data_IF_053246151200
#
_entry.id   IF_053246151200
#
_cell.length_a   1.000
_cell.length_b   1.000
_cell.length_c   1.000
_cell.angle_alpha   90.00
_cell.angle_beta   90.00
_cell.angle_gamma   90.00
#
_symmetry.space_group_name_H-M   'P 1'
#
loop_
_entity.id
_entity.type
_entity.pdbx_description
1 polymer ?
#
# COMPACT_ATOMS: atom_id res chain seq x y z
N UNK A 1 11.28 -4.28 32.39
CA UNK A 1 12.69 -4.05 32.42
C UNK A 1 12.63 -3.14 33.46
N UNK A 2 13.49 -3.65 34.41
CA UNK A 2 13.40 -2.96 35.84
C UNK A 2 15.21 -2.54 35.86
N UNK A 3 14.81 -1.17 34.82
CA UNK A 3 16.44 -1.44 34.86
C UNK A 3 16.34 0.26 36.16
N UNK A 4 17.09 0.11 36.80
CA UNK A 4 17.12 0.88 38.29
C UNK A 4 18.53 2.21 38.03
N UNK A 5 19.45 1.89 36.89
CA UNK A 5 20.72 2.90 36.32
C UNK A 5 20.77 2.63 35.16
N UNK A 6 20.59 3.69 34.43
CA UNK A 6 21.39 3.99 32.82
C UNK A 6 22.63 4.30 33.17
N UNK A 7 23.36 3.59 32.60
CA UNK A 7 25.44 4.19 32.63
C UNK A 7 25.80 4.26 31.51
N UNK A 8 26.15 5.99 31.39
CA UNK A 8 26.14 6.45 29.98
C UNK A 8 27.96 5.68 29.75
N UNK A 9 28.15 5.80 28.54
CA UNK A 9 29.47 5.89 27.79
C UNK A 9 30.48 6.60 28.56
N UNK A 10 30.88 7.59 29.53
CA UNK A 10 31.40 7.75 30.08
C UNK A 10 31.30 7.31 31.96
N UNK A 11 30.68 6.91 32.09
CA UNK A 11 30.85 5.76 33.24
C UNK A 11 29.40 6.30 34.29
N UNK A 12 28.73 7.68 34.06
CA UNK A 12 28.15 8.21 34.55
C UNK A 12 26.58 7.49 34.61
N UNK A 13 25.96 7.08 36.14
CA UNK A 13 24.86 6.24 36.26
C UNK A 13 23.65 7.15 36.50
N UNK A 14 23.04 7.08 36.12
CA UNK A 14 21.39 8.23 36.06
C UNK A 14 20.54 6.94 36.66
N UNK A 15 20.13 7.35 37.85
CA UNK A 15 19.14 6.12 38.45
C UNK A 15 17.43 6.35 37.91
N UNK A 16 16.89 5.30 37.64
CA UNK A 16 15.61 5.94 36.99
C UNK A 16 14.46 5.72 37.53
N UNK A 17 13.89 6.74 37.54
CA UNK A 17 12.35 7.13 38.67
C UNK A 17 11.30 5.76 38.54
N UNK A 18 10.93 5.42 39.24
CA UNK A 18 9.61 4.50 40.05
C UNK A 18 8.72 5.20 38.93
N UNK A 19 8.43 5.94 38.31
CA UNK A 19 7.15 6.41 37.48
C UNK A 19 8.22 6.44 35.90
N UNK A 20 9.00 5.81 35.47
CA UNK A 20 9.33 5.80 34.25
C UNK A 20 9.62 3.99 34.17
N UNK A 21 8.72 4.14 32.76
CA UNK A 21 8.95 3.16 32.18
C UNK A 21 9.65 3.01 30.97
N UNK A 22 10.33 2.12 30.25
CA UNK A 22 10.98 1.71 28.91
C UNK A 22 10.33 0.65 28.24
N UNK A 23 9.77 0.54 27.04
CA UNK A 23 9.26 0.17 26.14
C UNK A 23 9.79 0.26 25.03
N UNK A 24 9.97 -1.03 24.22
CA UNK A 24 10.41 -1.46 23.30
C UNK A 24 9.05 -2.12 21.71
N UNK A 25 8.99 -1.69 20.77
CA UNK A 25 7.79 -1.98 19.77
C UNK A 25 8.86 -3.44 18.88
N UNK A 26 9.02 -4.15 19.09
CA UNK A 26 10.03 -4.69 18.35
C UNK A 26 9.53 -6.18 17.60
N UNK A 27 9.98 -6.38 16.17
CA UNK A 27 8.98 -7.49 15.40
C UNK A 27 9.86 -8.32 15.81
N UNK A 28 10.91 -9.07 15.98
CA UNK A 28 11.57 -10.10 16.52
C UNK A 28 12.64 -10.02 17.61
N UNK A 29 12.89 -11.06 18.34
CA UNK A 29 14.24 -10.72 19.39
C UNK A 29 15.56 -12.12 18.81
N UNK A 30 15.39 -12.40 18.14
CA UNK A 30 16.18 -13.28 17.68
C UNK A 30 17.70 -12.91 17.41
N UNK A 31 18.13 -11.78 17.77
CA UNK A 31 19.12 -11.17 17.89
C UNK A 31 19.78 -11.20 19.49
N UNK A 32 18.52 -11.19 20.24
CA UNK A 32 19.04 -10.80 21.75
C UNK A 32 19.11 -12.21 22.38
N UNK A 33 20.27 -12.30 23.59
CA UNK A 33 20.91 -13.53 24.28
C UNK A 33 19.22 -14.00 25.56
N UNK A 34 19.23 -15.12 25.72
CA UNK A 34 17.85 -15.41 26.68
C UNK A 34 17.94 -14.58 28.20
N UNK A 35 19.77 -13.85 28.33
CA UNK A 35 19.81 -13.63 29.36
C UNK A 35 19.80 -12.05 29.31
N UNK A 36 19.84 -11.44 28.01
CA UNK A 36 18.96 -9.76 27.97
C UNK A 36 17.22 -9.90 27.75
N UNK A 37 16.60 -10.57 27.95
CA UNK A 37 15.12 -10.83 27.23
C UNK A 37 14.68 -11.47 28.81
N UNK A 38 15.61 -12.08 29.59
CA UNK A 38 14.67 -12.63 31.04
C UNK A 38 14.75 -11.67 31.70
N UNK A 39 15.42 -10.33 31.91
CA UNK A 39 15.15 -9.16 32.67
C UNK A 39 14.23 -8.26 32.31
N UNK A 40 13.35 -8.25 31.14
CA UNK A 40 12.18 -7.68 30.61
C UNK A 40 10.78 -8.50 30.68
N UNK A 41 10.06 -7.77 31.04
CA UNK A 41 8.71 -7.89 30.92
C UNK A 41 8.00 -8.19 29.48
N UNK A 42 7.81 -9.46 29.22
CA UNK A 42 7.50 -9.60 27.48
C UNK A 42 5.87 -9.57 27.13
N UNK A 43 5.42 -8.68 26.28
CA UNK A 43 4.04 -9.50 25.62
C UNK A 43 3.99 -9.60 24.22
N UNK A 44 3.61 -10.87 24.05
CA UNK A 44 3.74 -11.31 22.62
C UNK A 44 2.23 -10.84 22.51
N UNK A 45 2.28 -10.24 21.01
CA UNK A 45 1.05 -10.21 20.04
C UNK A 45 0.84 -11.21 19.20
N UNK A 46 0.15 -11.66 19.18
CA UNK A 46 -0.14 -13.00 17.97
C UNK A 46 -0.80 -11.99 16.96
N UNK A 47 -0.16 -12.77 15.58
CA UNK A 47 -0.82 -11.98 14.80
C UNK A 47 -2.38 -12.47 14.34
N UNK A 48 -2.89 -13.35 14.98
CA UNK A 48 -4.65 -13.59 14.86
C UNK A 48 -5.15 -12.77 15.89
N UNK A 49 -4.43 -11.88 16.57
CA UNK A 49 -5.23 -10.86 17.50
C UNK A 49 -6.10 -9.42 16.78
N UNK A 50 -5.49 -9.44 15.41
CA UNK A 50 -5.88 -8.60 14.91
C UNK A 50 -6.73 -8.85 13.47
N UNK A 51 -7.70 -9.46 13.37
CA UNK A 51 -8.38 -10.13 12.59
C UNK A 51 -8.90 -8.94 11.63
N UNK A 52 -9.49 -9.16 10.00
CA UNK A 52 -9.82 -8.15 9.28
C UNK A 52 -11.28 -7.47 9.85
N UNK A 53 -11.95 -8.08 10.68
CA UNK A 53 -12.91 -7.36 11.38
C UNK A 53 -13.02 -6.26 11.81
N UNK A 54 -12.50 -6.05 12.87
CA UNK A 54 -12.11 -4.87 13.82
C UNK A 54 -11.29 -4.01 12.94
N UNK A 55 -11.09 -3.86 12.14
CA UNK A 55 -10.04 -3.12 11.68
C UNK A 55 -11.30 -2.51 10.47
N UNK A 56 -12.04 -3.23 9.88
CA UNK A 56 -12.69 -2.46 8.76
C UNK A 56 -14.34 -1.81 9.61
N UNK A 57 -14.83 -2.83 11.01
CA UNK A 57 -15.75 -2.03 11.92
C UNK A 57 -15.03 -0.32 12.52
N UNK A 58 -13.72 -0.32 12.78
CA UNK A 58 -12.73 0.93 13.03
C UNK A 58 -12.85 1.77 11.74
N UNK A 59 -12.89 1.33 10.45
CA UNK A 59 -13.20 2.19 9.30
C UNK A 59 -14.76 2.60 9.51
N UNK A 60 -15.42 1.68 9.83
CA UNK A 60 -17.00 2.07 9.85
C UNK A 60 -17.44 3.20 10.34
N UNK A 61 -16.79 3.54 11.63
CA UNK A 61 -17.18 4.66 12.14
C UNK A 61 -16.67 6.07 11.75
N UNK A 62 -16.17 6.17 11.12
CA UNK A 62 -16.12 7.48 10.35
C UNK A 62 -17.42 7.83 9.74
N UNK A 63 -18.01 9.11 8.60
CA UNK A 63 -19.04 9.48 8.19
C UNK A 63 -19.52 8.78 6.87
N UNK A 64 -18.99 7.34 6.75
CA UNK A 64 -19.01 6.67 5.79
C UNK A 64 -19.95 5.48 6.06
N UNK A 65 -20.61 5.31 7.76
CA UNK A 65 -21.19 4.42 8.11
C UNK A 65 -21.91 3.45 7.21
N UNK A 66 -23.33 4.08 7.04
CA UNK A 66 -24.32 3.43 6.04
C UNK A 66 -23.55 2.92 4.90
N UNK A 67 -22.76 3.07 3.99
CA UNK A 67 -21.88 2.79 2.91
C UNK A 67 -21.15 1.32 3.74
N UNK A 68 -20.67 2.06 4.72
CA UNK A 68 -19.64 1.07 5.14
C UNK A 68 -20.41 -0.61 5.69
N UNK A 69 -21.68 -0.23 6.56
CA UNK A 69 -22.64 -1.51 6.85
C UNK A 69 -22.47 -2.28 5.33
N UNK A 70 -22.97 -1.60 4.02
CA UNK A 70 -23.32 -2.57 2.88
C UNK A 70 -21.83 -3.13 2.71
N UNK A 71 -20.58 -2.63 2.57
CA UNK A 71 -19.68 -3.07 2.42
C UNK A 71 -19.41 -4.43 2.88
N UNK A 72 -19.56 -3.84 4.18
CA UNK A 72 -18.87 -5.28 5.13
C UNK A 72 -19.72 -6.27 4.99
N UNK A 73 -20.89 -6.39 4.69
CA UNK A 73 -22.20 -7.41 4.58
C UNK A 73 -21.29 -8.49 3.31
N UNK A 74 -20.66 -7.51 2.17
CA UNK A 74 -20.41 -8.36 0.63
C UNK A 74 -18.69 -8.47 1.89
N UNK A 75 -18.08 -7.78 2.41
CA UNK A 75 -16.71 -8.21 2.71
C UNK A 75 -16.76 -9.94 3.51
N UNK A 76 -17.61 -9.11 4.68
CA UNK A 76 -18.08 -11.43 5.52
C UNK A 76 -18.60 -12.47 4.43
N UNK A 77 -19.29 -12.35 4.01
CA UNK A 77 -19.72 -13.07 2.58
C UNK A 77 -18.01 -13.37 1.92
N UNK A 78 -17.22 -12.64 1.41
CA UNK A 78 -16.10 -13.63 0.31
C UNK A 78 -14.43 -12.99 1.46
N UNK A 79 -14.70 -12.32 2.19
CA UNK A 79 -13.38 -12.26 2.95
C UNK A 79 -12.36 -13.90 3.47
N UNK A 80 -13.16 -14.05 3.97
CA UNK A 80 -12.29 -15.47 4.65
C UNK A 80 -12.12 -16.22 3.60
N UNK A 81 -13.04 -16.27 2.70
CA UNK A 81 -13.18 -17.82 1.69
C UNK A 81 -11.57 -17.58 0.72
N UNK A 82 -11.54 -16.14 0.43
CA UNK A 82 -10.72 -15.96 -0.23
C UNK A 82 -9.23 -15.98 0.47
N UNK A 83 -9.43 -15.07 1.51
CA UNK A 83 -8.33 -15.20 2.72
C UNK A 83 -7.52 -16.34 2.49
N UNK A 84 -8.15 -17.47 2.57
CA UNK A 84 -8.39 -18.93 2.71
C UNK A 84 -7.61 -19.73 1.97
N UNK A 85 -8.29 -19.10 0.38
CA UNK A 85 -7.24 -19.72 -1.03
C UNK A 85 -6.58 -19.27 -1.17
N UNK A 86 -6.45 -18.21 -1.07
CA UNK A 86 -4.80 -17.47 -0.83
C UNK A 86 -4.04 -18.18 0.14
N UNK A 87 -3.60 -18.23 0.93
CA UNK A 87 -3.23 -18.90 1.86
C UNK A 87 -2.84 -20.57 1.29
N UNK A 88 -3.46 -21.55 0.94
CA UNK A 88 -3.83 -22.96 0.88
C UNK A 88 -3.36 -22.37 -0.68
N UNK A 89 -3.70 -21.92 -2.01
CA UNK A 89 -3.83 -22.54 -3.07
C UNK A 89 -2.67 -21.48 -4.24
N UNK A 90 -2.20 -20.51 -3.22
CA UNK A 90 -1.80 -19.24 -4.46
C UNK A 90 -0.21 -19.22 -3.71
N UNK A 91 0.42 -18.67 -4.31
CA UNK A 91 2.09 -18.35 -4.16
C UNK A 91 2.05 -16.43 -3.84
N UNK A 92 1.92 -15.90 -3.36
CA UNK A 92 2.29 -14.57 -3.38
C UNK A 92 3.73 -14.20 -3.13
N UNK A 93 3.83 -13.36 -3.94
CA UNK A 93 5.29 -12.89 -4.12
C UNK A 93 5.85 -12.31 -2.73
N UNK A 94 5.16 -11.96 -1.91
CA UNK A 94 5.80 -11.28 -0.61
C UNK A 94 4.35 -11.97 0.39
N UNK A 95 5.23 -12.22 1.45
CA UNK A 95 4.32 -12.93 2.58
C UNK A 95 3.52 -11.55 3.38
N UNK A 96 2.43 -11.44 3.26
CA UNK A 96 1.64 -10.24 3.33
C UNK A 96 0.50 -10.59 4.92
N UNK A 97 0.23 -9.92 5.82
CA UNK A 97 -0.60 -10.57 7.37
C UNK A 97 -2.09 -10.05 6.55
N UNK A 98 -2.99 -10.84 7.26
CA UNK A 98 -4.53 -10.80 6.78
C UNK A 98 -5.25 -9.19 6.99
N UNK A 99 -4.14 -8.52 8.22
CA UNK A 99 -4.60 -6.79 8.51
C UNK A 99 -3.98 -5.94 7.53
N UNK A 100 -3.01 -6.55 6.97
CA UNK A 100 -2.44 -5.56 5.79
C UNK A 100 -3.30 -5.66 4.50
N UNK A 101 -4.03 -6.96 4.11
CA UNK A 101 -5.08 -7.11 2.84
C UNK A 101 -6.20 -6.57 3.48
N UNK A 102 -6.87 -6.67 4.38
CA UNK A 102 -7.92 -5.52 4.37
C UNK A 102 -7.96 -3.92 4.55
N UNK A 103 -6.39 -3.73 4.75
CA UNK A 103 -5.80 -2.22 5.08
C UNK A 103 -5.71 -1.73 4.05
N UNK A 104 -5.49 -2.46 3.08
CA UNK A 104 -5.45 -2.50 0.89
C UNK A 104 -6.82 -2.04 1.05
N UNK A 105 -7.37 -2.82 0.90
CA UNK A 105 -9.19 -2.48 0.08
C UNK A 105 -9.70 -1.26 0.88
N UNK A 106 -9.28 -1.42 2.03
CA UNK A 106 -9.60 0.04 2.81
C UNK A 106 -9.23 1.08 2.35
N UNK A 107 -8.00 1.20 2.01
CA UNK A 107 -7.03 2.34 1.20
C UNK A 107 -7.94 2.88 -0.21
N UNK A 108 -8.24 1.62 -1.18
CA UNK A 108 -8.42 1.77 -1.99
C UNK A 108 -10.01 1.94 -2.40
N UNK A 109 -10.49 1.59 -1.18
CA UNK A 109 -12.15 1.75 -1.27
C UNK A 109 -12.27 3.55 -0.63
N UNK A 110 -11.15 4.19 0.33
CA UNK A 110 -11.13 5.55 0.22
C UNK A 110 -11.28 6.34 -0.88
N UNK A 111 -10.03 5.65 -1.50
CA UNK A 111 -10.13 6.51 -2.82
C UNK A 111 -10.75 6.50 -4.16
N UNK A 112 -11.61 5.32 -3.92
CA UNK A 112 -12.81 5.28 -5.11
C UNK A 112 -14.05 5.80 -4.47
N UNK A 113 -14.24 5.98 -3.33
CA UNK A 113 -15.61 6.36 -2.87
C UNK A 113 -15.17 8.08 -2.90
N UNK A 114 -16.15 8.76 -3.61
CA UNK A 114 -16.43 9.94 -3.77
C UNK A 114 -17.16 10.49 -2.98
N UNK A 115 -17.27 11.78 -2.36
CA UNK A 115 -18.39 12.15 -1.17
C UNK A 115 -19.46 12.58 -2.33
N UNK A 116 -19.66 12.97 -3.32
CA UNK A 116 -20.76 13.96 -4.20
C UNK A 116 -21.63 12.81 -4.96
N UNK A 117 -20.79 11.28 -4.97
CA UNK A 117 -21.67 10.82 -5.19
C UNK A 117 -22.59 9.77 -4.46
N UNK A 118 -24.14 9.68 -4.91
CA UNK A 118 -25.02 8.71 -4.43
C UNK A 118 -24.86 7.10 -4.85
N UNK A 119 -24.56 6.63 -3.92
CA UNK A 119 -23.72 5.28 -3.95
C UNK A 119 -25.32 4.08 -3.97
N UNK A 120 -25.67 3.53 -5.13
CA UNK A 120 -26.66 2.23 -5.22
C UNK A 120 -25.92 0.87 -4.38
N UNK A 121 -26.47 0.13 -3.72
CA UNK A 121 -26.43 -1.53 -3.58
C UNK A 121 -25.13 -1.95 -4.80
N UNK A 122 -25.82 -2.10 -5.82
CA UNK A 122 -25.27 -2.81 -6.69
C UNK A 122 -23.64 -2.04 -7.44
N UNK A 123 -23.33 -0.44 -6.92
CA UNK A 123 -22.37 -0.01 -7.33
C UNK A 123 -21.25 -0.01 -6.24
N UNK A 124 -22.01 0.04 -5.38
CA UNK A 124 -20.82 -0.64 -3.79
C UNK A 124 -20.52 -1.83 -4.01
N UNK A 125 -21.36 -2.39 -4.39
CA UNK A 125 -20.93 -4.45 -4.58
C UNK A 125 -19.72 -4.31 -5.54
N UNK A 126 -19.82 -3.75 -6.94
CA UNK A 126 -18.92 -3.59 -7.89
C UNK A 126 -17.34 -2.44 -7.54
N UNK A 127 -17.66 -1.86 -6.76
CA UNK A 127 -16.15 -1.36 -6.32
C UNK A 127 -15.86 -2.12 -5.14
N UNK A 128 -16.41 -3.01 -4.02
CA UNK A 128 -15.87 -4.33 -2.91
C UNK A 128 -15.22 -5.00 -3.78
N UNK A 129 -15.84 -5.27 -5.28
CA UNK A 129 -15.18 -6.44 -5.50
C UNK A 129 -13.82 -5.68 -6.20
N UNK A 130 -14.11 -4.94 -7.15
CA UNK A 130 -12.80 -4.28 -7.82
C UNK A 130 -11.57 -4.17 -6.41
N UNK A 131 -12.07 -3.82 -5.13
CA UNK A 131 -10.96 -3.91 -4.13
C UNK A 131 -10.38 -4.71 -3.92
N UNK A 132 -11.65 -6.26 -3.11
CA UNK A 132 -10.88 -7.79 -3.27
C UNK A 132 -10.11 -7.63 -4.24
N UNK A 133 -10.20 -7.30 -5.49
CA UNK A 133 -9.40 -8.39 -6.49
C UNK A 133 -8.08 -7.82 -6.34
N UNK A 134 -7.98 -6.28 -6.34
CA UNK A 134 -6.76 -5.42 -6.40
C UNK A 134 -6.18 -5.64 -5.54
N UNK A 135 -6.66 -5.87 -4.28
CA UNK A 135 -5.97 -6.01 -3.09
C UNK A 135 -5.33 -7.32 -2.64
N UNK A 136 -6.08 -8.23 -3.18
CA UNK A 136 -5.51 -9.91 -2.92
C UNK A 136 -4.71 -10.08 -3.71
N UNK A 137 -5.31 -9.91 -5.33
CA UNK A 137 -4.29 -10.01 -6.25
C UNK A 137 -2.96 -8.87 -6.37
N UNK A 138 -2.85 -8.24 -5.77
CA UNK A 138 -1.62 -7.62 -6.09
C UNK A 138 -0.43 -8.27 -6.05
N UNK A 139 -0.58 -9.14 -5.14
CA UNK A 139 1.20 -9.77 -4.84
C UNK A 139 1.11 -10.93 -5.73
N UNK A 140 -0.04 -11.69 -6.91
CA UNK A 140 -0.27 -12.79 -7.33
C UNK A 140 0.04 -12.37 -8.49
N UNK A 141 0.68 -13.30 -9.22
CA UNK A 141 1.00 -13.83 -10.99
C UNK A 141 -0.06 -14.17 -11.86
N UNK A 142 0.00 -13.93 -13.24
CA UNK A 142 -1.18 -14.31 -13.91
C UNK A 142 -2.35 -15.65 -12.95
N UNK A 143 -1.29 -16.90 -13.40
CA UNK A 143 -1.69 -18.02 -12.61
C UNK A 143 -2.57 -18.17 -11.83
N UNK A 144 -2.17 -17.11 -10.13
CA UNK A 144 -2.79 -17.38 -9.00
C UNK A 144 -3.81 -16.09 -9.06
N UNK A 145 -3.84 -15.37 -9.73
CA UNK A 145 -4.61 -14.45 -9.81
C UNK A 145 -5.96 -14.89 -11.28
N UNK A 146 -6.16 -15.62 -11.54
CA UNK A 146 -6.70 -16.49 -12.69
C UNK A 146 -7.47 -17.73 -11.65
N UNK A 147 -6.88 -18.28 -10.59
CA UNK A 147 -7.88 -18.68 -9.40
C UNK A 147 -8.31 -17.91 -8.71
N UNK A 148 -8.17 -16.42 -8.47
CA UNK A 148 -9.23 -15.47 -7.65
C UNK A 148 -10.34 -15.24 -8.72
N UNK A 149 -10.15 -15.12 -10.21
CA UNK A 149 -11.08 -15.27 -10.69
C UNK A 149 -12.08 -15.74 -11.17
N UNK A 150 -11.97 -17.15 -10.54
CA UNK A 150 -12.17 -18.62 -10.82
C UNK A 150 -13.24 -18.53 -9.65
N UNK A 151 -12.80 -18.26 -8.77
CA UNK A 151 -13.54 -17.90 -7.35
C UNK A 151 -15.08 -17.08 -7.45
N UNK A 152 -14.88 -15.85 -8.02
CA UNK A 152 -16.04 -15.18 -8.58
C UNK A 152 -16.70 -15.48 -9.42
N UNK A 153 -16.31 -15.54 -10.18
CA UNK A 153 -16.68 -16.60 -11.86
C UNK A 153 -17.87 -17.39 -11.13
N UNK A 154 -17.54 -18.22 -10.07
CA UNK A 154 -18.15 -19.53 -9.71
C UNK A 154 -18.84 -18.71 -8.74
N UNK A 155 -19.56 -17.92 -8.44
CA UNK A 155 -20.94 -17.25 -7.62
C UNK A 155 -21.67 -16.84 -8.40
N UNK A 156 -23.16 -17.46 -8.07
CA UNK A 156 -23.71 -16.88 -9.07
C UNK A 156 -24.30 -15.67 -9.18
N UNK A 157 -24.59 -14.99 -7.57
CA UNK A 157 -25.48 -13.71 -7.11
C UNK A 157 -23.93 -12.59 -7.19
N UNK A 158 -23.20 -12.58 -8.01
CA UNK A 158 -22.10 -11.52 -7.87
C UNK A 158 -22.26 -10.15 -9.25
N UNK A 159 -22.05 -9.17 -9.35
CA UNK A 159 -21.63 -8.22 -9.99
C UNK A 159 -20.50 -8.03 -10.35
N UNK A 160 -19.83 -9.29 -11.50
CA UNK A 160 -18.83 -8.90 -11.72
C UNK A 160 -18.95 -8.54 -13.38
N UNK A 161 -17.84 -7.72 -14.23
CA UNK A 161 -17.79 -7.89 -15.45
C UNK A 161 -18.46 -8.64 -16.75
N UNK A 162 -19.62 -8.58 -17.10
CA UNK A 162 -20.00 -9.64 -17.81
C UNK A 162 -19.38 -9.76 -19.32
N UNK A 163 -19.64 -10.55 -20.44
CA UNK A 163 -19.27 -10.43 -21.27
C UNK A 163 -17.45 -10.52 -21.58
N UNK A 164 -16.85 -11.16 -20.63
CA UNK A 164 -15.39 -10.56 -20.91
C UNK A 164 -14.56 -11.13 -21.94
N UNK A 165 -13.91 -10.44 -23.31
CA UNK A 165 -13.15 -11.10 -24.63
C UNK A 165 -12.23 -11.91 -24.00
N UNK A 166 -12.07 -13.07 -24.72
CA UNK A 166 -11.18 -13.83 -25.11
C UNK A 166 -9.73 -13.40 -24.71
N UNK A 167 -9.47 -13.69 -23.59
CA UNK A 167 -8.22 -13.39 -22.59
C UNK A 167 -7.67 -12.20 -22.20
N UNK A 168 -9.27 -11.61 -21.87
CA UNK A 168 -9.00 -10.35 -20.64
C UNK A 168 -9.02 -10.99 -19.66
N UNK A 169 -9.16 -10.29 -18.35
CA UNK A 169 -9.40 -10.85 -16.85
C UNK A 169 -10.06 -9.84 -16.22
N UNK A 170 -10.82 -9.90 -15.40
CA UNK A 170 -11.77 -8.93 -14.16
C UNK A 170 -10.79 -7.96 -13.75
N UNK A 171 -9.07 -8.13 -14.06
CA UNK A 171 -8.43 -7.26 -13.52
C UNK A 171 -8.25 -6.24 -14.49
N UNK A 172 -8.75 -6.32 -16.02
CA UNK A 172 -8.62 -5.29 -16.66
C UNK A 172 -9.78 -4.47 -17.14
N UNK A 173 -10.80 -4.63 -15.85
CA UNK A 173 -12.12 -3.77 -16.06
C UNK A 173 -11.83 -2.85 -14.43
N UNK A 174 -12.41 -1.80 -14.52
CA UNK A 174 -12.66 -0.90 -13.44
C UNK A 174 -14.08 -0.29 -13.29
N UNK A 175 -14.59 0.05 -12.33
CA UNK A 175 -15.45 1.06 -12.14
C UNK A 175 -15.97 1.94 -11.88
N UNK A 176 -16.35 2.87 -13.11
CA UNK A 176 -16.40 3.85 -13.51
C UNK A 176 -17.33 4.66 -12.56
N UNK A 177 -17.82 6.02 -12.84
CA UNK A 177 -18.42 7.09 -12.11
C UNK A 177 -19.78 6.94 -11.95
N UNK A 178 -20.66 5.53 -13.04
CA UNK A 178 -21.34 5.72 -13.04
C UNK A 178 -21.84 4.11 -12.21
N UNK A 179 -20.93 4.17 -11.64
CA UNK A 179 -20.69 2.61 -11.35
C UNK A 179 -20.97 1.53 -11.92
N UNK A 180 -20.89 1.04 -13.26
CA UNK A 180 -21.08 0.55 -14.27
C UNK A 180 -19.64 0.10 -14.87
N UNK A 181 -18.93 -1.14 -14.67
CA UNK A 181 -17.43 -1.99 -14.85
C UNK A 181 -17.11 -1.22 -16.29
N UNK A 182 -15.89 -0.78 -16.38
CA UNK A 182 -15.34 -0.31 -18.08
C UNK A 182 -14.30 -1.28 -18.24
N UNK A 183 -13.75 -0.60 -19.32
CA UNK A 183 -12.15 -1.77 -19.69
C UNK A 183 -11.32 -0.57 -19.28
N UNK A 184 -9.83 -0.86 -19.40
CA UNK A 184 -8.87 0.02 -18.69
C UNK A 184 -8.88 0.92 -20.28
N UNK A 185 -8.84 0.06 -21.49
CA UNK A 185 -8.72 1.22 -22.94
C UNK A 185 -8.95 2.10 -22.98
N UNK A 186 -10.48 1.84 -22.49
CA UNK A 186 -11.42 3.27 -22.22
C UNK A 186 -10.56 4.72 -21.88
N UNK A 187 -9.58 4.58 -21.11
CA UNK A 187 -9.11 5.52 -20.09
C UNK A 187 -8.20 5.94 -20.62
N UNK A 188 -7.29 4.87 -21.48
CA UNK A 188 -6.26 5.38 -22.31
C UNK A 188 -6.22 6.28 -23.26
N UNK A 189 -5.94 7.58 -22.94
CA UNK A 189 -5.41 8.66 -24.15
C UNK A 189 -5.09 7.98 -25.53
N UNK A 190 -5.71 8.59 -26.54
CA UNK A 190 -5.72 7.60 -27.93
C UNK A 190 -4.08 8.00 -28.26
N UNK A 191 -3.28 7.46 -28.11
CA UNK A 191 -2.20 7.70 -28.63
C UNK A 191 -2.07 7.85 -30.37
N UNK A 192 -1.43 8.68 -31.12
CA UNK A 192 -0.92 9.30 -32.19
C UNK A 192 0.53 8.89 -32.23
N UNK A 193 1.22 8.05 -33.55
CA UNK A 193 2.51 7.96 -33.11
C UNK A 193 3.09 9.27 -33.81
N UNK A 194 4.04 10.28 -32.83
CA UNK A 194 4.65 11.33 -33.91
C UNK A 194 5.58 10.27 -34.05
N UNK A 195 5.64 10.41 -35.57
CA UNK A 195 6.59 10.57 -36.76
C UNK A 195 7.86 10.68 -36.75
N UNK A 196 8.38 11.59 -35.39
CA UNK A 196 9.94 12.32 -35.97
C UNK A 196 10.34 11.94 -34.64
N UNK A 197 10.28 11.17 -33.32
CA UNK A 197 11.28 11.13 -32.30
C UNK A 197 10.85 10.02 -31.66
N UNK A 198 12.06 9.80 -31.21
CA UNK A 198 12.47 8.38 -30.45
C UNK A 198 11.45 7.98 -29.49
N UNK A 199 11.07 7.24 -29.53
CA UNK A 199 9.95 6.58 -28.25
C UNK A 199 10.08 6.54 -27.04
N UNK A 200 9.47 7.29 -26.00
CA UNK A 200 9.25 6.91 -24.70
C UNK A 200 8.57 5.69 -24.19
N UNK A 201 9.01 4.27 -23.56
CA UNK A 201 8.11 3.06 -23.47
C UNK A 201 7.44 3.41 -22.12
N UNK A 202 7.56 4.24 -21.68
CA UNK A 202 6.91 4.52 -20.56
C UNK A 202 5.53 4.65 -20.93
N UNK A 203 4.74 4.70 -21.73
CA UNK A 203 3.36 5.18 -22.16
C UNK A 203 2.57 3.77 -22.58
N UNK A 204 3.09 2.19 -22.87
CA UNK A 204 2.52 1.54 -23.00
C UNK A 204 2.46 0.61 -22.25
N UNK A 205 3.09 0.77 -20.86
CA UNK A 205 2.67 -0.16 -19.66
C UNK A 205 1.49 0.80 -18.91
N UNK A 206 0.40 -0.24 -19.11
CA UNK A 206 -1.02 0.51 -18.59
C UNK A 206 -1.72 -0.02 -17.29
N UNK A 207 -1.49 -1.21 -16.57
CA UNK A 207 -2.58 -2.19 -15.93
C UNK A 207 -2.74 -1.33 -14.53
N UNK A 208 -1.54 -1.17 -14.14
CA UNK A 208 -1.34 -0.62 -12.60
C UNK A 208 -1.20 0.65 -12.34
N UNK A 209 -1.01 1.97 -13.49
CA UNK A 209 -1.13 3.06 -13.00
C UNK A 209 -2.37 3.96 -12.65
N UNK A 210 -3.29 3.07 -12.54
CA UNK A 210 -4.48 3.53 -12.14
C UNK A 210 -4.57 3.00 -10.94
N UNK A 211 -4.41 2.26 -10.44
CA UNK A 211 -4.58 2.05 -8.99
C UNK A 211 -3.20 2.63 -7.95
N UNK A 212 -1.91 3.06 -8.50
CA UNK A 212 -1.00 4.33 -8.21
C UNK A 212 -1.82 5.64 -8.23
N UNK A 213 -2.57 5.76 -9.05
CA UNK A 213 -2.82 6.88 -8.94
C UNK A 213 -4.07 7.70 -8.05
N UNK A 214 -4.75 6.11 -7.86
CA UNK A 214 -5.88 6.38 -7.10
C UNK A 214 -5.64 6.46 -5.37
N UNK A 215 -4.13 5.76 -5.26
CA UNK A 215 -3.49 5.80 -3.86
C UNK A 215 -2.87 6.94 -3.73
N UNK A 216 -2.02 7.19 -4.75
CA UNK A 216 -1.14 8.64 -4.46
C UNK A 216 -2.18 9.91 -3.99
N UNK A 217 -3.02 10.37 -4.73
CA UNK A 217 -4.40 11.10 -4.75
C UNK A 217 -4.23 11.01 -3.25
N UNK A 218 -4.45 10.00 -2.33
CA UNK A 218 -5.02 9.96 -0.76
C UNK A 218 -3.58 9.79 -0.10
N UNK A 219 -2.26 10.32 -0.75
CA UNK A 219 -0.56 11.15 -0.06
C UNK A 219 -0.14 9.76 0.37
N UNK A 220 -0.87 8.54 0.11
CA UNK A 220 -0.16 6.91 0.83
C UNK A 220 0.53 6.82 -0.17
N UNK A 221 1.93 5.87 0.62
CA UNK A 221 3.29 5.15 -0.01
C UNK A 221 2.51 4.08 -0.74
N UNK A 222 3.09 3.58 -1.73
CA UNK A 222 2.61 2.25 -2.66
C UNK A 222 3.90 1.48 -2.75
N UNK A 223 4.22 0.52 -2.36
CA UNK A 223 5.28 -0.32 -2.80
C UNK A 223 5.35 -1.25 -4.22
N UNK A 224 5.78 -0.75 -4.82
CA UNK A 224 5.99 -1.79 -6.31
C UNK A 224 6.89 -2.75 -6.76
N UNK A 225 6.25 -3.80 -6.61
CA UNK A 225 7.13 -5.22 -6.98
C UNK A 225 7.10 -5.05 -8.42
N UNK A 226 8.67 -6.12 -8.99
CA UNK A 226 8.08 -6.60 -10.49
C UNK A 226 10.27 -6.67 -10.57
N UNK A 227 10.16 -7.60 -11.65
CA UNK A 227 11.67 -8.09 -12.33
C UNK A 227 12.01 -7.05 -12.30
N UNK A 228 13.55 -6.91 -12.62
CA UNK A 228 14.45 -5.63 -13.65
C UNK A 228 13.80 -5.70 -14.48
N UNK A 229 14.37 -4.12 -15.28
CA UNK A 229 13.99 -3.90 -17.07
C UNK A 229 12.03 -4.14 -17.11
N UNK A 230 11.23 -4.18 -16.23
CA UNK A 230 10.22 -3.84 -15.98
C UNK A 230 9.32 -2.78 -16.34
N UNK A 231 9.67 -1.87 -16.37
CA UNK A 231 9.74 0.02 -17.35
C UNK A 231 8.97 0.31 -15.66
N UNK A 232 9.37 -0.15 -14.29
CA UNK A 232 8.99 0.29 -13.44
C UNK A 232 8.73 1.33 -13.04
N UNK A 233 9.95 2.34 -12.94
CA UNK A 233 10.89 3.42 -12.68
C UNK A 233 10.57 4.76 -13.59
N UNK A 234 10.09 3.92 -15.05
CA UNK A 234 10.22 4.96 -16.00
C UNK A 234 8.33 5.36 -16.36
N UNK A 235 7.59 4.19 -15.53
CA UNK A 235 6.42 4.62 -14.72
C UNK A 235 5.71 5.77 -14.25
N UNK A 236 6.77 5.28 -13.22
CA UNK A 236 6.71 6.42 -11.67
C UNK A 236 6.89 7.61 -12.28
N UNK A 237 7.66 7.81 -12.68
CA UNK A 237 8.60 8.93 -13.24
C UNK A 237 7.85 10.14 -14.07
N UNK A 238 6.95 9.17 -15.24
CA UNK A 238 5.88 9.78 -15.96
C UNK A 238 4.48 10.50 -15.17
N UNK A 239 4.65 9.73 -13.87
CA UNK A 239 3.42 10.36 -13.17
C UNK A 239 3.66 11.19 -12.35
N UNK A 240 4.61 11.18 -12.16
CA UNK A 240 5.50 12.16 -11.33
C UNK A 240 5.37 13.39 -11.73
N UNK A 241 5.88 13.80 -12.83
CA UNK A 241 6.17 14.52 -13.75
C UNK A 241 4.81 15.27 -13.90
N UNK A 242 3.33 14.93 -13.65
CA UNK A 242 2.25 15.43 -13.74
C UNK A 242 2.04 16.66 -12.57
N UNK A 243 2.64 16.62 -11.44
CA UNK A 243 2.91 16.88 -10.51
C UNK A 243 3.44 18.83 -10.78
N UNK A 244 2.49 19.66 -10.61
CA UNK A 244 3.22 20.77 -10.75
C UNK A 244 4.23 21.14 -9.06
N UNK A 245 5.47 21.74 -9.61
CA UNK A 245 6.55 21.65 -9.06
C UNK A 245 6.91 23.00 -8.54
N UNK A 246 5.51 23.78 -8.41
CA UNK A 246 5.67 25.21 -7.87
C UNK A 246 4.84 24.96 -6.40
N UNK A 247 4.23 23.66 -6.26
CA UNK A 247 3.59 23.16 -5.60
C UNK A 247 3.89 21.90 -4.61
N UNK A 248 4.08 21.37 -5.30
CA UNK A 248 4.26 19.66 -4.81
C UNK A 248 5.60 19.07 -5.72
N UNK A 249 6.84 19.12 -4.72
CA UNK A 249 8.15 18.73 -4.84
C UNK A 249 8.07 16.98 -5.05
N UNK A 250 8.43 16.48 -6.04
CA UNK A 250 8.98 15.17 -6.18
C UNK A 250 10.43 15.53 -6.72
N UNK A 251 11.12 14.24 -5.66
CA UNK A 251 12.34 13.25 -5.32
C UNK A 251 12.66 12.00 -5.80
N UNK A 252 13.60 11.71 -6.48
CA UNK A 252 13.50 10.10 -6.65
C UNK A 252 15.26 10.13 -6.30
N UNK A 253 15.17 9.38 -5.24
CA UNK A 253 16.21 8.24 -4.19
C UNK A 253 16.60 7.03 -5.00
N UNK A 254 17.77 6.79 -5.63
CA UNK A 254 18.52 5.16 -6.17
C UNK A 254 18.46 5.04 -4.73
N UNK A 255 18.21 3.88 -4.18
CA UNK A 255 18.94 2.81 -3.30
C UNK A 255 20.34 2.06 -4.34
N UNK A 256 21.43 1.91 -3.13
CA UNK A 256 22.46 0.60 -3.68
C UNK A 256 22.84 0.13 -2.64
N UNK A 257 23.89 -0.46 -2.63
CA UNK A 257 24.42 -1.65 -1.44
C UNK A 257 25.34 -0.74 -0.86
N UNK A 258 25.47 0.49 -0.97
CA UNK A 258 26.70 1.32 0.28
C UNK A 258 25.51 2.33 0.66
N UNK A 259 24.34 2.82 0.25
CA UNK A 259 23.07 3.55 0.89
C UNK A 259 23.16 3.28 2.67
N UNK A 260 23.67 4.05 3.18
CA UNK A 260 23.39 4.09 4.54
C UNK A 260 22.31 4.90 5.04
N UNK A 261 21.72 4.73 6.37
CA UNK A 261 20.73 5.49 6.77
C UNK A 261 20.94 7.34 7.56
N UNK A 262 22.24 7.12 7.47
CA UNK A 262 22.56 8.69 7.53
C UNK A 262 23.01 9.06 5.75
N UNK A 263 23.68 8.61 5.08
CA UNK A 263 22.90 9.52 3.50
C UNK A 263 21.59 9.40 2.98
N UNK A 264 21.22 8.51 3.39
CA UNK A 264 19.51 9.03 2.89
C UNK A 264 18.63 10.25 3.99
N UNK A 265 19.36 10.35 5.45
CA UNK A 265 18.86 11.44 6.16
C UNK A 265 19.25 12.65 5.83
N UNK A 266 20.88 13.01 4.90
CA UNK A 266 21.30 14.13 4.51
C UNK A 266 20.21 14.27 3.14
N UNK A 267 20.15 13.32 2.55
CA UNK A 267 19.47 13.81 1.34
C UNK A 267 17.95 14.07 1.35
N UNK A 268 17.40 13.70 2.08
CA UNK A 268 16.36 14.07 2.64
C UNK A 268 16.34 15.49 3.06
N UNK A 269 17.17 15.82 4.14
CA UNK A 269 17.58 17.14 4.81
C UNK A 269 17.93 18.31 3.63
N UNK A 270 18.42 17.84 2.61
CA UNK A 270 18.44 18.77 1.64
C UNK A 270 17.95 19.59 0.85
N UNK A 271 16.32 19.04 1.59
CA UNK A 271 15.05 19.30 0.02
C UNK A 271 14.29 19.77 1.34
N UNK A 272 14.59 19.66 2.73
CA UNK A 272 13.55 20.77 4.06
C UNK A 272 14.36 21.43 4.71
N UNK A 273 13.69 22.40 4.86
CA UNK A 273 13.70 22.94 6.41
C UNK A 273 13.69 22.99 7.17
N UNK A 274 14.29 23.15 7.71
CA UNK A 274 14.69 22.73 9.51
C UNK A 274 13.34 23.97 10.36
N UNK A 275 12.42 23.92 10.63
CA UNK A 275 10.92 25.08 11.23
C UNK A 275 11.55 24.50 13.03
N UNK A 276 10.79 25.71 13.68
CA UNK A 276 10.72 25.21 14.95
C UNK A 276 10.20 23.96 15.23
N UNK A 277 11.31 23.38 16.59
CA UNK A 277 10.81 22.69 17.53
C UNK A 277 11.41 21.18 16.31
N UNK A 278 11.92 20.93 15.69
CA UNK A 278 12.99 20.18 15.24
C UNK A 278 11.62 19.44 13.69
N UNK A 279 10.98 20.36 13.34
CA UNK A 279 9.95 20.20 12.72
C UNK A 279 10.38 20.13 10.94
N UNK A 280 10.70 19.58 10.36
CA UNK A 280 11.43 19.44 8.87
C UNK A 280 10.11 19.72 7.92
N UNK A 281 10.25 20.30 6.94
CA UNK A 281 9.37 20.33 5.78
C UNK A 281 9.83 21.33 4.87
N UNK A 282 9.50 20.96 3.43
CA UNK A 282 9.58 21.70 2.02
C UNK A 282 9.33 23.31 1.99
N UNK A 283 10.05 23.75 1.60
CA UNK A 283 10.46 25.20 1.42
C UNK A 283 8.75 25.64 0.80
N UNK A 284 7.92 26.96 1.57
CA UNK A 284 7.24 27.89 0.99
C UNK A 284 6.32 26.95 1.18
N UNK A 285 6.00 25.59 2.30
CA UNK A 285 4.44 25.09 2.21
C UNK A 285 4.14 24.06 1.30
N UNK A 286 4.98 23.95 0.34
CA UNK A 286 4.74 22.93 -0.57
C UNK A 286 4.92 21.28 -0.23
N UNK A 287 4.16 20.27 -0.51
CA UNK A 287 4.37 19.38 -0.44
C UNK A 287 5.14 18.64 -1.16
N UNK A 288 5.75 17.41 -0.72
CA UNK A 288 6.93 16.55 -1.22
C UNK A 288 6.86 14.91 -1.29
N UNK A 289 6.92 14.19 -2.16
CA UNK A 289 6.52 12.95 -3.18
C UNK A 289 8.22 12.36 -3.10
N UNK A 290 8.37 11.57 -2.48
CA UNK A 290 10.01 10.85 -2.66
C UNK A 290 9.63 9.46 -3.29
N UNK A 291 9.86 8.91 -4.65
CA UNK A 291 10.35 7.81 -4.89
C UNK A 291 11.26 7.50 -4.22
N UNK A 292 11.60 5.93 -3.82
CA UNK A 292 12.54 5.08 -3.52
C UNK A 292 12.80 4.16 -4.64
N UNK A 293 13.45 4.20 -5.48
CA UNK A 293 13.84 3.15 -6.48
C UNK A 293 15.47 2.26 -5.71
N UNK A 294 14.83 0.57 -6.31
CA UNK A 294 15.79 -0.52 -5.83
C UNK A 294 16.03 -0.34 -4.70
N UNK A 295 14.99 -0.60 -3.75
CA UNK A 295 14.96 -0.79 -2.37
C UNK A 295 15.55 -2.20 -1.34
N UNK A 296 15.72 -2.92 -2.69
CA UNK A 296 16.00 -4.30 -2.55
C UNK A 296 17.52 -4.25 -2.22
N UNK A 297 18.61 -3.47 -3.04
CA UNK A 297 19.60 -3.21 -2.92
C UNK A 297 20.59 -3.16 -1.91
N UNK A 298 19.70 -2.56 -1.00
CA UNK A 298 19.80 -1.88 0.43
C UNK A 298 20.32 -3.22 1.03
N UNK A 299 21.65 -3.06 2.03
CA UNK A 299 22.18 -4.67 2.46
C UNK A 299 22.29 -3.66 4.19
N UNK A 300 21.70 -4.60 4.86
CA UNK A 300 21.49 -4.44 6.25
C UNK A 300 22.94 -4.37 6.88
N UNK A 301 22.80 -3.40 7.89
CA UNK A 301 24.83 -3.50 8.83
C UNK A 301 24.02 -4.16 9.87
#
# INVERSE_FOLDING_TARGET
MIINYLTLANGDCIPMASNVKLIFEVHNIDNASPATVSRCGMIFMSSTILPWRPIFQAWMNKPIKTIGIYIFEILEKHFDELFKLLITKCLPKMKVNECNYIKQIIDLLDGLLNKEIKYTKIFLERLTIFALMWSMGSLLELNDRAKLEQYFIGQSDINIPKNIPQGDSIFDYLVNDNGQWEHWSTRVESWEYPTDEKIDFASILVPNIGNVRILSKQEKAVLLIGEPGTAKTVIITSYLKHYDSEQHLTRIINFSSITTSSLIQKTIENFVDKRVANIFSPLYGRKMTIFIDDINTFTPT
#
